data_IF_519899211421
#
_entry.id   IF_519899211421
#
_cell.length_a   1.000
_cell.length_b   1.000
_cell.length_c   1.000
_cell.angle_alpha   90.00
_cell.angle_beta   90.00
_cell.angle_gamma   90.00
#
_symmetry.space_group_name_H-M   'P 1'
#
loop_
_entity.id
_entity.type
_entity.pdbx_description
1 polymer ?
#
# COMPACT_ATOMS: atom_id res chain seq x y z
N UNK A 1 15.03 -14.78 -54.62
CA UNK A 1 13.89 -14.99 -53.95
C UNK A 1 13.62 -13.91 -52.50
N UNK A 2 13.03 -13.11 -52.45
CA UNK A 2 12.50 -12.20 -51.78
C UNK A 2 11.63 -13.06 -50.52
N UNK A 3 11.69 -12.37 -49.45
CA UNK A 3 10.98 -12.80 -48.29
C UNK A 3 10.68 -11.67 -47.55
N UNK A 4 10.41 -10.76 -47.47
CA UNK A 4 9.93 -9.90 -46.55
C UNK A 4 10.17 -9.64 -45.08
N UNK A 5 10.80 -8.37 -44.83
CA UNK A 5 10.69 -7.28 -43.71
C UNK A 5 9.29 -7.00 -43.70
N UNK A 6 8.67 -7.42 -42.84
CA UNK A 6 7.53 -6.40 -42.37
C UNK A 6 7.06 -6.75 -41.29
N UNK A 7 6.87 -5.50 -40.66
CA UNK A 7 6.15 -4.60 -39.82
C UNK A 7 7.48 -4.73 -38.09
N UNK A 8 8.06 -3.62 -37.85
CA UNK A 8 7.97 -3.17 -37.35
C UNK A 8 7.58 -1.57 -37.22
N UNK A 9 6.23 -1.52 -37.38
CA UNK A 9 5.63 -0.01 -37.04
C UNK A 9 6.19 0.77 -35.53
N UNK A 10 7.01 1.40 -35.96
CA UNK A 10 7.33 2.27 -35.19
C UNK A 10 6.54 3.19 -34.85
N UNK A 11 5.70 3.10 -34.02
CA UNK A 11 4.60 3.92 -32.96
C UNK A 11 5.02 5.20 -33.03
N UNK A 12 4.56 6.20 -33.43
CA UNK A 12 5.56 7.82 -33.21
C UNK A 12 5.44 7.60 -31.45
N UNK A 13 6.02 8.27 -30.89
CA UNK A 13 6.50 8.31 -29.38
C UNK A 13 6.44 9.68 -29.46
N UNK A 14 5.02 9.77 -29.13
CA UNK A 14 4.64 10.97 -28.49
C UNK A 14 5.09 10.85 -26.97
N UNK A 15 5.92 11.72 -26.96
CA UNK A 15 6.48 12.07 -25.67
C UNK A 15 5.77 13.03 -25.17
N UNK A 16 4.31 12.47 -24.43
CA UNK A 16 3.52 13.26 -23.61
C UNK A 16 3.65 13.89 -22.33
N UNK A 17 4.84 14.93 -22.37
CA UNK A 17 5.12 15.42 -20.84
C UNK A 17 3.80 16.34 -20.60
N UNK A 18 2.69 15.43 -20.32
CA UNK A 18 1.08 15.94 -19.72
C UNK A 18 1.93 16.01 -18.13
N UNK A 19 2.33 17.40 -17.90
CA UNK A 19 2.92 17.57 -16.48
C UNK A 19 1.30 17.49 -16.11
N UNK A 20 1.57 16.92 -14.59
CA UNK A 20 0.06 17.00 -14.04
C UNK A 20 -0.22 17.96 -13.44
N UNK A 21 -1.35 18.28 -13.98
CA UNK A 21 -2.06 19.65 -13.58
C UNK A 21 -2.26 19.07 -12.13
N UNK A 22 -2.71 18.72 -11.24
CA UNK A 22 -3.49 17.91 -9.96
C UNK A 22 -2.98 19.07 -8.78
N UNK A 23 -3.81 20.13 -8.59
CA UNK A 23 -4.15 21.05 -7.53
C UNK A 23 -5.15 20.58 -6.09
N UNK A 24 -3.39 20.22 -5.34
CA UNK A 24 -3.84 19.52 -4.18
C UNK A 24 -3.57 20.14 -3.21
N UNK A 25 -4.31 20.14 -1.78
CA UNK A 25 -3.88 21.09 -0.62
C UNK A 25 -3.31 20.34 0.33
N UNK A 26 -2.43 20.44 1.38
CA UNK A 26 -1.88 19.91 2.33
C UNK A 26 -3.09 19.76 3.09
N UNK A 27 -3.67 17.92 3.54
CA UNK A 27 -4.56 18.17 5.00
C UNK A 27 -5.72 18.07 4.03
N UNK A 28 -5.91 17.54 2.72
CA UNK A 28 -7.43 17.49 2.29
C UNK A 28 -6.98 16.78 1.34
N UNK A 29 -7.89 15.43 0.97
CA UNK A 29 -7.78 14.31 -0.05
C UNK A 29 -7.79 14.81 -0.95
N UNK A 30 -6.82 14.48 -2.22
CA UNK A 30 -5.61 14.72 -3.15
C UNK A 30 -7.16 13.60 -4.15
N UNK A 31 -7.48 14.80 -4.74
CA UNK A 31 -8.33 13.48 -6.21
C UNK A 31 -8.18 14.31 -7.48
N UNK A 32 -7.87 13.16 -7.91
CA UNK A 32 -6.67 12.99 -9.16
C UNK A 32 -7.80 13.48 -10.96
N UNK A 33 -7.87 14.10 -11.55
CA UNK A 33 -8.37 14.40 -12.70
C UNK A 33 -8.67 13.11 -13.18
N UNK A 34 -7.83 12.04 -13.85
CA UNK A 34 -7.53 11.25 -14.66
C UNK A 34 -7.87 9.68 -13.98
N UNK A 35 -8.87 8.48 -14.31
CA UNK A 35 -8.59 7.34 -14.28
C UNK A 35 -7.94 6.56 -14.99
N UNK A 36 -7.05 5.86 -14.21
CA UNK A 36 -6.31 5.09 -15.12
C UNK A 36 -6.33 3.79 -14.09
N UNK A 37 -6.04 2.73 -14.95
CA UNK A 37 -6.07 1.33 -14.52
C UNK A 37 -5.25 0.88 -13.35
N UNK A 38 -3.96 1.80 -12.70
CA UNK A 38 -3.13 1.01 -11.61
C UNK A 38 -2.41 2.83 -11.50
N UNK A 39 -2.76 2.83 -10.31
CA UNK A 39 -2.08 3.95 -9.22
C UNK A 39 -0.99 4.00 -8.95
N UNK A 40 0.07 4.10 -8.34
CA UNK A 40 0.96 4.00 -7.38
C UNK A 40 1.24 4.67 -6.81
N UNK A 41 1.06 5.55 -5.68
CA UNK A 41 1.37 6.16 -4.77
C UNK A 41 2.58 6.34 -3.70
N UNK A 42 3.69 6.87 -4.16
CA UNK A 42 4.96 6.74 -3.55
C UNK A 42 5.09 8.21 -2.16
N UNK A 43 4.97 7.13 -0.96
CA UNK A 43 5.68 8.25 0.40
C UNK A 43 6.96 8.76 0.33
N UNK A 44 7.59 10.00 0.71
CA UNK A 44 8.58 9.80 0.77
C UNK A 44 8.58 11.07 1.51
N UNK A 45 10.00 11.79 2.22
CA UNK A 45 10.20 12.61 2.48
C UNK A 45 11.77 13.08 2.39
N UNK A 46 13.02 12.12 2.87
CA UNK A 46 13.94 13.00 3.18
C UNK A 46 15.26 11.53 2.81
N UNK A 47 14.94 10.36 2.15
CA UNK A 47 15.51 9.34 2.23
C UNK A 47 15.90 8.82 0.45
N UNK A 48 16.85 9.70 0.13
CA UNK A 48 16.87 9.76 -1.09
C UNK A 48 17.18 8.37 -1.72
N UNK A 49 18.07 7.84 -1.21
CA UNK A 49 18.56 6.08 -1.56
C UNK A 49 17.73 5.46 -1.42
N UNK A 50 16.72 5.48 -0.35
CA UNK A 50 15.65 4.65 -0.08
C UNK A 50 14.51 4.99 -1.67
N UNK A 51 14.29 5.89 -1.81
CA UNK A 51 13.33 6.37 -2.78
C UNK A 51 13.80 5.98 -4.01
N UNK A 52 14.53 6.33 -4.39
CA UNK A 52 15.78 5.24 -5.50
C UNK A 52 15.18 3.75 -5.75
N UNK A 53 15.80 3.16 -4.46
CA UNK A 53 15.03 1.89 -4.56
C UNK A 53 14.03 1.29 -5.18
N UNK A 54 12.92 2.02 -4.09
CA UNK A 54 12.04 1.73 -4.40
C UNK A 54 11.11 2.26 -5.47
N UNK A 55 11.88 3.07 -6.36
CA UNK A 55 11.61 3.46 -7.60
C UNK A 55 12.19 2.48 -8.53
N UNK A 56 13.04 1.87 -8.72
CA UNK A 56 13.57 0.80 -9.44
C UNK A 56 13.15 -0.59 -9.29
N UNK A 57 12.39 -0.48 -8.25
CA UNK A 57 11.37 -2.03 -8.21
C UNK A 57 10.24 -1.36 -9.05
N UNK A 58 9.19 -0.41 -8.56
CA UNK A 58 8.35 0.25 -9.53
C UNK A 58 8.47 -0.16 -11.00
N UNK A 59 9.94 0.33 -11.62
CA UNK A 59 10.56 0.48 -12.86
C UNK A 59 10.42 -1.18 -13.65
N UNK A 60 10.44 -2.23 -12.47
CA UNK A 60 10.10 -3.26 -13.19
C UNK A 60 9.06 -4.08 -13.09
N UNK A 61 8.01 -3.52 -12.99
CA UNK A 61 6.41 -3.90 -12.98
C UNK A 61 6.15 -4.25 -13.97
N UNK A 62 5.19 -5.66 -14.07
CA UNK A 62 4.04 -6.13 -15.45
C UNK A 62 3.03 -5.33 -15.37
N UNK A 63 3.35 -4.25 -16.13
CA UNK A 63 1.77 -3.67 -16.11
C UNK A 63 0.68 -4.04 -16.80
N UNK A 64 1.25 -5.16 -17.46
CA UNK A 64 -0.18 -6.37 -18.18
C UNK A 64 -0.67 -5.41 -19.59
N UNK A 65 0.02 -4.15 -20.23
CA UNK A 65 -0.67 -3.95 -20.96
C UNK A 65 -1.57 -2.74 -20.66
N UNK A 66 -1.49 -2.02 -19.06
CA UNK A 66 -2.33 -1.19 -18.79
C UNK A 66 -1.98 -0.19 -18.32
N UNK A 67 -2.87 1.19 -18.31
CA UNK A 67 -2.68 2.48 -18.44
C UNK A 67 -2.07 2.45 -16.96
N UNK A 68 -0.84 2.71 -16.69
CA UNK A 68 -0.20 3.10 -15.17
C UNK A 68 0.20 4.70 -14.89
N UNK A 69 0.30 4.64 -13.66
CA UNK A 69 0.82 5.80 -13.00
C UNK A 69 1.17 6.05 -11.86
N UNK A 70 2.64 6.70 -12.03
CA UNK A 70 3.45 7.08 -10.74
C UNK A 70 2.76 8.72 -9.52
N UNK A 71 2.41 8.58 -8.61
CA UNK A 71 2.55 9.79 -7.95
C UNK A 71 3.62 9.96 -6.87
N UNK A 72 4.68 10.35 -6.42
CA UNK A 72 5.48 10.32 -5.83
C UNK A 72 5.19 12.19 -5.02
N UNK A 73 5.02 11.75 -3.84
CA UNK A 73 4.61 12.82 -2.53
C UNK A 73 5.36 12.63 -2.03
N UNK A 74 6.58 14.05 -1.89
CA UNK A 74 6.96 14.48 -1.07
C UNK A 74 7.11 15.46 -0.07
N UNK A 75 7.14 14.72 1.62
CA UNK A 75 7.03 16.00 2.50
C UNK A 75 7.97 16.68 2.73
N UNK A 76 7.52 18.02 3.82
CA UNK A 76 8.59 19.04 4.01
C UNK A 76 9.09 18.62 5.42
N UNK A 77 9.75 19.07 5.45
CA UNK A 77 10.02 18.93 7.57
C UNK A 77 9.40 20.35 7.97
N UNK A 78 9.28 20.48 9.23
CA UNK A 78 8.57 20.78 10.13
C UNK A 78 9.00 22.88 9.64
N UNK A 79 9.81 23.09 9.15
CA UNK A 79 10.33 24.02 8.81
C UNK A 79 10.48 24.36 7.09
N UNK A 80 9.69 24.03 6.43
CA UNK A 80 9.03 23.98 5.53
C UNK A 80 9.83 23.62 4.36
N UNK A 81 11.51 22.88 4.69
CA UNK A 81 12.46 22.74 3.98
C UNK A 81 12.07 21.25 3.07
N UNK A 82 12.64 21.11 1.83
CA UNK A 82 12.08 20.11 1.19
C UNK A 82 14.04 19.07 0.95
N UNK A 83 13.68 18.24 0.59
CA UNK A 83 15.09 17.41 0.37
C UNK A 83 15.40 17.48 -1.18
N UNK A 84 16.51 18.21 -1.27
CA UNK A 84 16.79 18.07 -2.88
C UNK A 84 17.26 17.59 -3.72
N UNK A 85 17.91 15.99 -2.72
CA UNK A 85 18.09 15.40 -3.86
C UNK A 85 17.33 14.45 -3.75
N UNK A 86 15.59 13.97 -2.66
CA UNK A 86 15.02 13.22 -3.07
C UNK A 86 14.21 14.00 -4.62
N UNK A 87 13.98 15.35 -4.66
CA UNK A 87 13.42 15.87 -5.57
C UNK A 87 14.07 15.82 -6.67
N UNK A 88 15.36 15.47 -6.70
CA UNK A 88 15.81 15.83 -8.16
C UNK A 88 15.94 13.93 -8.37
N UNK A 89 15.69 13.06 -7.42
CA UNK A 89 15.83 11.50 -8.04
C UNK A 89 14.06 11.41 -8.21
N UNK A 90 13.09 12.24 -7.67
CA UNK A 90 11.51 12.03 -8.23
C UNK A 90 11.58 13.11 -9.64
N UNK A 91 12.16 13.64 -10.46
CA UNK A 91 12.17 14.31 -11.10
C UNK A 91 12.76 13.44 -12.34
N UNK A 92 14.10 12.94 -12.28
CA UNK A 92 14.66 12.24 -13.38
C UNK A 92 13.98 10.86 -13.28
N UNK A 93 13.40 10.23 -12.47
CA UNK A 93 12.38 9.33 -12.76
C UNK A 93 11.25 9.83 -13.44
N UNK A 94 10.90 10.93 -12.97
CA UNK A 94 9.49 11.12 -14.25
C UNK A 94 9.92 11.65 -15.63
N UNK A 95 11.43 11.62 -15.94
CA UNK A 95 11.86 12.10 -17.32
C UNK A 95 12.18 10.60 -17.98
N UNK A 96 12.40 9.61 -17.25
CA UNK A 96 12.80 8.08 -17.23
C UNK A 96 11.78 7.05 -17.68
N UNK A 97 10.46 7.47 -16.46
CA UNK A 97 9.65 6.20 -17.08
C UNK A 97 8.89 6.55 -18.53
N UNK A 98 8.85 5.51 -18.93
CA UNK A 98 8.06 4.98 -20.19
C UNK A 98 6.44 4.12 -20.04
N UNK A 99 6.51 3.77 -18.81
CA UNK A 99 4.92 3.12 -19.30
C UNK A 99 4.00 3.51 -18.71
N UNK A 100 4.03 4.66 -18.29
CA UNK A 100 2.90 5.65 -17.86
C UNK A 100 3.25 7.18 -17.66
N UNK A 101 2.15 7.70 -16.93
CA UNK A 101 2.51 8.92 -16.43
C UNK A 101 3.14 9.26 -14.92
N UNK A 102 4.50 9.76 -14.94
CA UNK A 102 4.70 9.97 -13.38
C UNK A 102 4.39 11.68 -13.10
N UNK A 103 3.87 11.76 -11.63
CA UNK A 103 3.26 13.33 -10.81
C UNK A 103 4.49 13.44 -10.16
N UNK A 104 5.15 14.73 -9.79
CA UNK A 104 5.62 14.41 -8.52
C UNK A 104 5.49 15.71 -7.83
N UNK A 105 4.81 15.27 -6.58
CA UNK A 105 4.36 16.11 -5.56
C UNK A 105 4.82 16.69 -4.80
N UNK A 106 4.76 17.99 -4.15
CA UNK A 106 5.64 18.25 -3.53
C UNK A 106 4.12 19.20 -2.02
N UNK A 107 4.36 18.59 -0.92
CA UNK A 107 3.73 18.93 0.18
C UNK A 107 3.75 20.60 0.35
N UNK A 108 2.49 21.62 0.30
CA UNK A 108 2.55 22.60 0.61
C UNK A 108 3.25 23.14 2.21
N UNK A 109 2.74 22.17 3.00
CA UNK A 109 3.44 22.10 4.75
C UNK A 109 3.97 21.02 4.92
N UNK A 110 4.20 20.39 6.21
CA UNK A 110 4.55 19.09 7.19
C UNK A 110 3.34 18.95 6.85
N UNK A 111 3.06 17.12 6.55
CA UNK A 111 1.87 16.68 6.23
C UNK A 111 1.80 15.94 7.19
N UNK A 112 2.99 15.43 7.71
CA UNK A 112 3.32 14.30 8.68
C UNK A 112 2.93 13.05 8.05
N UNK A 113 3.27 12.03 8.26
CA UNK A 113 3.08 10.72 8.12
C UNK A 113 1.36 10.69 7.76
N UNK A 114 0.94 10.76 8.87
CA UNK A 114 -0.56 10.88 8.99
C UNK A 114 -1.39 11.31 7.70
N UNK A 115 -0.79 12.94 7.09
CA UNK A 115 -1.19 13.44 5.84
C UNK A 115 -0.81 12.68 5.08
N UNK A 116 0.20 12.26 4.60
CA UNK A 116 1.03 11.51 3.37
C UNK A 116 -0.27 9.98 3.28
N UNK A 117 -0.90 9.83 4.29
CA UNK A 117 -1.18 8.27 4.02
C UNK A 117 -2.75 8.66 3.78
N UNK A 118 -2.64 9.53 4.54
CA UNK A 118 -4.73 9.76 4.09
C UNK A 118 -4.66 10.67 3.21
N UNK A 119 -4.19 11.57 2.72
CA UNK A 119 -4.95 12.39 2.03
C UNK A 119 -3.91 12.36 0.66
N UNK A 120 -3.24 11.64 -0.01
CA UNK A 120 -1.98 12.00 -0.98
C UNK A 120 -3.15 10.86 -1.67
N UNK A 121 -4.09 10.37 -1.99
CA UNK A 121 -5.29 9.48 -3.14
C UNK A 121 -6.72 10.04 -2.54
N UNK A 122 -7.66 10.32 -3.15
CA UNK A 122 -9.26 9.85 -3.23
C UNK A 122 -9.57 9.14 -4.49
N UNK A 123 -10.15 8.48 -4.59
CA UNK A 123 -10.49 8.12 -5.98
C UNK A 123 -11.81 8.93 -6.36
N UNK A 124 -12.07 8.31 -7.30
CA UNK A 124 -13.58 9.19 -7.91
C UNK A 124 -14.60 8.21 -7.40
N UNK A 125 -15.43 8.80 -7.01
CA UNK A 125 -16.44 8.16 -7.05
C UNK A 125 -17.12 6.91 -8.03
N UNK A 126 -17.42 5.82 -7.72
CA UNK A 126 -17.21 3.97 -8.58
C UNK A 126 -16.25 4.23 -9.03
N UNK A 127 -14.84 4.99 -8.97
CA UNK A 127 -13.69 4.41 -9.35
C UNK A 127 -13.45 2.98 -9.44
N UNK A 128 -13.15 2.31 -10.79
CA UNK A 128 -12.57 1.20 -10.56
C UNK A 128 -10.64 0.97 -10.59
N UNK A 129 -10.04 2.05 -10.38
CA UNK A 129 -9.01 2.33 -10.00
C UNK A 129 -8.02 1.62 -8.87
N UNK A 130 -7.03 0.74 -9.38
CA UNK A 130 -6.68 -0.08 -8.23
C UNK A 130 -5.55 0.96 -8.07
N UNK A 131 -5.25 2.10 -6.72
CA UNK A 131 -4.46 2.37 -6.04
C UNK A 131 -3.54 1.20 -5.44
N UNK A 132 -1.95 1.74 -5.18
CA UNK A 132 -1.26 0.75 -4.62
C UNK A 132 -0.44 1.95 -3.73
N UNK A 133 -0.53 2.07 -2.39
CA UNK A 133 0.10 3.17 -1.47
C UNK A 133 1.55 2.60 -0.72
N UNK A 134 3.04 3.13 -1.18
CA UNK A 134 4.21 2.46 -0.61
C UNK A 134 5.05 3.61 0.03
N UNK A 135 5.45 3.92 0.91
CA UNK A 135 7.07 4.49 2.03
C UNK A 135 7.72 3.97 0.93
N UNK A 136 8.42 5.14 0.79
CA UNK A 136 9.81 4.92 0.07
C UNK A 136 10.58 3.85 0.45
N UNK A 137 10.65 3.20 1.80
CA UNK A 137 11.32 1.96 1.87
C UNK A 137 11.09 0.62 2.04
N UNK A 138 10.29 0.59 0.90
CA UNK A 138 9.23 -0.85 0.39
C UNK A 138 10.01 -1.07 -1.30
N UNK A 139 10.28 -2.67 -1.35
CA UNK A 139 10.48 -3.04 -2.19
C UNK A 139 9.08 -3.79 -3.04
N UNK A 140 9.10 -3.77 -4.07
CA UNK A 140 7.82 -4.95 -4.97
C UNK A 140 8.66 -5.40 -5.68
N UNK A 141 7.54 -6.75 -5.93
CA UNK A 141 7.47 -8.04 -6.96
C UNK A 141 7.37 -7.26 -8.08
N UNK A 142 7.89 -7.62 -9.19
CA UNK A 142 7.59 -6.90 -10.70
C UNK A 142 5.84 -7.52 -11.10
N UNK A 143 5.24 -8.58 -10.27
CA UNK A 143 3.97 -9.12 -10.43
C UNK A 143 2.57 -8.49 -9.20
N UNK A 144 3.49 -7.69 -8.47
CA UNK A 144 2.48 -6.81 -7.51
C UNK A 144 1.03 -6.59 -8.13
N UNK A 145 1.38 -5.74 -9.36
CA UNK A 145 -0.32 -5.35 -10.00
C UNK A 145 -0.83 -6.70 -10.75
N UNK A 146 -0.52 -7.38 -10.87
CA UNK A 146 -0.75 -8.71 -11.50
C UNK A 146 -1.46 -9.64 -10.21
N UNK A 147 -0.93 -9.71 -9.13
CA UNK A 147 -1.40 -9.92 -7.82
C UNK A 147 -2.59 -9.10 -7.23
N UNK A 148 -2.06 -7.81 -7.44
CA UNK A 148 -3.26 -6.64 -7.00
C UNK A 148 -4.61 -6.50 -7.57
N UNK A 149 -4.32 -7.10 -9.45
CA UNK A 149 -5.61 -7.34 -10.15
C UNK A 149 -6.46 -8.46 -10.00
N UNK A 150 -5.80 -9.59 -9.69
CA UNK A 150 -5.97 -10.93 -9.35
C UNK A 150 -7.22 -10.66 -8.17
N UNK A 151 -6.68 -10.32 -7.18
CA UNK A 151 -7.48 -10.07 -5.63
C UNK A 151 -8.51 -8.94 -6.28
N UNK A 152 -8.60 -7.99 -6.95
CA UNK A 152 -9.50 -6.94 -6.97
C UNK A 152 -10.79 -7.51 -7.91
N UNK A 153 -10.38 -8.10 -8.93
CA UNK A 153 -11.59 -9.07 -9.66
C UNK A 153 -12.37 -9.99 -8.67
N UNK A 154 -10.80 -10.85 -7.71
CA UNK A 154 -12.44 -11.91 -6.93
C UNK A 154 -12.72 -11.45 -5.75
N UNK A 155 -12.68 -10.16 -5.22
CA UNK A 155 -12.69 -9.95 -4.10
C UNK A 155 -13.89 -8.29 -4.22
N UNK A 156 -13.34 -7.86 -5.42
CA UNK A 156 -14.79 -7.17 -5.49
C UNK A 156 -16.07 -6.78 -5.19
N UNK A 157 -17.29 -7.84 -4.88
CA UNK A 157 -18.65 -7.67 -4.47
C UNK A 157 -18.31 -8.52 -3.14
N UNK A 158 -17.09 -8.91 -2.61
CA UNK A 158 -17.36 -9.41 -1.14
C UNK A 158 -17.10 -8.02 -0.60
N UNK A 159 -18.71 -7.67 0.05
CA UNK A 159 -19.28 -6.58 0.89
C UNK A 159 -17.81 -6.06 2.30
N UNK A 160 -17.33 -7.26 2.83
CA UNK A 160 -16.53 -7.04 4.52
C UNK A 160 -15.57 -7.08 3.75
N UNK A 161 -14.67 -6.85 2.69
CA UNK A 161 -13.71 -6.30 2.02
C UNK A 161 -13.01 -4.99 1.92
N UNK A 162 -12.07 -4.22 2.60
CA UNK A 162 -12.08 -3.18 2.65
C UNK A 162 -10.94 -2.66 1.49
N UNK A 163 -10.09 -3.67 1.24
CA UNK A 163 -8.93 -3.25 0.40
C UNK A 163 -7.80 -4.92 0.52
N UNK A 164 -6.35 -4.50 0.13
CA UNK A 164 -5.33 -5.81 -0.28
C UNK A 164 -4.75 -5.10 0.53
N UNK A 165 -3.39 -5.68 0.37
CA UNK A 165 -1.78 -5.53 0.71
C UNK A 165 -1.04 -6.48 0.73
N UNK A 166 0.43 -5.95 -0.25
CA UNK A 166 1.42 -6.52 -0.45
C UNK A 166 1.86 -7.33 0.71
N UNK A 167 1.76 -6.80 2.02
CA UNK A 167 2.25 -7.10 3.42
C UNK A 167 2.35 -9.06 3.73
N UNK A 168 2.96 -9.44 3.64
CA UNK A 168 3.18 -11.24 4.12
C UNK A 168 4.05 -10.77 5.04
N UNK A 169 5.01 -10.25 5.38
CA UNK A 169 5.65 -10.48 6.47
C UNK A 169 5.76 -9.45 7.66
N UNK A 170 5.97 -9.49 8.97
CA UNK A 170 6.76 -8.28 9.86
C UNK A 170 4.70 -8.15 10.35
N UNK A 171 3.53 -9.25 10.05
CA UNK A 171 1.92 -8.90 10.44
C UNK A 171 2.27 -9.22 12.00
N UNK A 172 2.33 -8.69 12.89
CA UNK A 172 2.96 -8.37 14.32
C UNK A 172 2.32 -7.33 15.20
N UNK A 173 0.97 -6.92 15.46
CA UNK A 173 0.51 -6.37 16.86
C UNK A 173 -0.32 -6.83 18.05
N UNK A 174 -0.45 -8.00 18.09
CA UNK A 174 -1.23 -8.52 19.20
C UNK A 174 -0.35 -9.77 20.16
N UNK A 175 -0.19 -9.40 20.93
CA UNK A 175 0.45 -10.34 21.86
C UNK A 175 1.47 -10.80 21.64
N UNK A 176 2.94 -11.55 22.49
CA UNK A 176 3.82 -12.02 22.03
C UNK A 176 4.82 -12.57 21.31
N UNK A 177 3.36 -13.79 20.52
CA UNK A 177 3.98 -15.72 20.31
C UNK A 177 3.02 -15.53 19.11
N UNK A 178 2.01 -15.18 18.97
CA UNK A 178 0.90 -15.46 17.89
C UNK A 178 0.99 -14.36 16.66
N UNK A 179 1.27 -14.26 16.06
CA UNK A 179 0.86 -13.49 14.63
C UNK A 179 -0.17 -14.34 13.90
N UNK A 180 -1.90 -14.02 12.69
CA UNK A 180 -2.09 -14.58 12.25
C UNK A 180 -1.80 -16.03 11.50
N UNK A 181 -0.53 -15.37 11.08
CA UNK A 181 0.08 -16.26 10.25
C UNK A 181 0.54 -17.83 10.63
N UNK A 182 0.32 -17.74 12.28
CA UNK A 182 0.52 -19.16 12.77
C UNK A 182 -0.29 -20.33 12.10
N UNK A 183 -1.53 -20.05 12.00
CA UNK A 183 -2.97 -20.25 11.96
C UNK A 183 -3.60 -20.82 10.80
N UNK A 184 -2.87 -20.04 10.10
CA UNK A 184 -3.24 -20.17 8.47
C UNK A 184 -2.97 -21.76 7.76
N UNK A 185 -4.16 -22.66 7.18
CA UNK A 185 -3.62 -23.39 6.60
C UNK A 185 -2.68 -23.42 5.11
N UNK A 186 -1.97 -24.45 4.73
CA UNK A 186 -1.24 -24.75 3.57
C UNK A 186 -2.32 -24.74 2.22
N UNK A 187 -3.05 -24.92 2.83
CA UNK A 187 -4.32 -25.33 1.13
C UNK A 187 -4.70 -23.40 1.00
N UNK A 188 -4.80 -22.78 1.70
CA UNK A 188 -5.10 -21.56 1.18
C UNK A 188 -4.00 -20.29 0.98
N UNK A 189 -4.19 -19.73 -0.54
CA UNK A 189 -3.46 -18.89 -1.03
C UNK A 189 -3.72 -17.24 -0.43
N UNK A 190 -4.90 -17.49 -0.08
CA UNK A 190 -5.36 -15.93 0.87
C UNK A 190 -5.84 -16.26 1.83
N UNK A 191 -5.73 -15.19 2.77
CA UNK A 191 -7.06 -15.17 4.11
C UNK A 191 -7.29 -13.28 4.31
N UNK A 192 -8.23 -13.43 4.94
CA UNK A 192 -8.54 -11.99 5.55
C UNK A 192 -8.62 -11.99 6.51
N UNK A 193 -7.91 -10.65 7.03
CA UNK A 193 -7.17 -10.02 8.23
C UNK A 193 -7.86 -8.80 8.23
N UNK A 194 -8.25 -8.63 9.80
CA UNK A 194 -8.81 -7.33 9.99
C UNK A 194 -8.11 -6.64 10.41
N UNK A 195 -6.59 -6.74 10.38
CA UNK A 195 -5.18 -5.98 10.44
C UNK A 195 -5.34 -5.26 8.88
N UNK A 196 -5.37 -3.70 8.98
CA UNK A 196 -4.54 -3.13 8.00
C UNK A 196 -2.72 -3.59 7.72
N UNK A 197 -2.49 -3.75 6.17
CA UNK A 197 -1.03 -3.65 6.12
C UNK A 197 -0.41 -2.75 5.62
N UNK A 198 0.90 -2.33 6.36
CA UNK A 198 1.12 -1.00 5.77
C UNK A 198 2.42 -0.96 5.21
N UNK A 199 3.03 -2.24 4.62
CA UNK A 199 3.63 -2.69 3.58
C UNK A 199 3.25 -2.71 2.49
N UNK A 200 2.69 -1.72 1.30
CA UNK A 200 2.58 -1.95 0.12
C UNK A 200 0.50 -2.30 0.08
N UNK A 201 -0.17 -1.21 0.86
CA UNK A 201 -1.74 -1.18 0.78
C UNK A 201 -2.43 -0.85 -0.34
N UNK A 202 -3.38 -1.21 -0.72
CA UNK A 202 -4.74 -1.07 -1.66
C UNK A 202 -5.74 -1.27 -1.60
N UNK A 203 -6.28 -0.15 -0.81
CA UNK A 203 -7.44 0.40 -0.65
C UNK A 203 -8.41 0.00 -1.57
N UNK A 204 -10.22 -0.45 -1.62
CA UNK A 204 -10.84 -0.41 -2.18
C UNK A 204 -11.47 1.21 -2.14
N UNK A 205 -11.78 1.70 -3.46
CA UNK A 205 -12.38 3.02 -3.67
C UNK A 205 -13.15 3.75 -3.31
N UNK A 206 -14.38 3.25 -2.54
CA UNK A 206 -15.68 3.66 -1.90
C UNK A 206 -15.12 3.25 -0.24
N UNK A 207 -14.27 2.41 -0.11
CA UNK A 207 -13.82 1.98 1.32
C UNK A 207 -13.03 3.50 1.94
N UNK A 208 -12.03 3.44 0.96
CA UNK A 208 -11.12 4.44 1.13
C UNK A 208 -11.91 5.75 1.31
N UNK A 209 -12.63 6.17 0.59
CA UNK A 209 -13.74 7.50 0.64
C UNK A 209 -14.03 7.38 2.25
N UNK A 210 -15.03 6.72 2.11
CA UNK A 210 -15.80 6.28 3.69
C UNK A 210 -14.61 6.37 4.82
N UNK A 211 -13.69 5.58 4.97
CA UNK A 211 -12.65 6.00 5.83
C UNK A 211 -12.07 7.71 5.75
N UNK A 212 -11.80 8.19 4.81
CA UNK A 212 -11.48 9.34 4.83
C UNK A 212 -12.48 10.65 5.51
N UNK A 213 -13.63 10.28 4.99
CA UNK A 213 -14.74 11.68 5.43
C UNK A 213 -14.65 11.03 6.66
N UNK A 214 -14.92 10.17 6.98
CA UNK A 214 -14.69 9.36 8.68
C UNK A 214 -13.54 10.38 9.49
N UNK A 215 -12.42 9.52 8.98
CA UNK A 215 -11.22 10.26 9.94
C UNK A 215 -11.64 11.55 9.73
N UNK A 216 -11.45 12.60 8.59
CA UNK A 216 -12.02 13.91 8.57
C UNK A 216 -12.72 14.55 9.37
N UNK A 217 -13.87 13.52 9.65
CA UNK A 217 -15.17 14.20 10.66
C UNK A 217 -14.20 13.63 12.56
N UNK A 218 -13.88 12.74 12.50
CA UNK A 218 -13.27 12.55 14.06
C UNK A 218 -12.27 13.30 14.43
N UNK A 219 -11.53 13.41 13.37
CA UNK A 219 -10.27 14.26 13.74
C UNK A 219 -10.32 15.39 14.29
N UNK A 220 -11.14 16.24 14.06
CA UNK A 220 -11.65 17.45 14.57
C UNK A 220 -12.34 17.28 16.27
N UNK A 221 -12.42 16.02 16.75
CA UNK A 221 -12.77 16.20 18.34
C UNK A 221 -11.81 15.24 18.57
N UNK A 222 -11.14 16.16 19.90
CA UNK A 222 -9.53 16.50 20.32
C UNK A 222 -9.91 15.43 21.51
N UNK A 223 -11.11 15.00 21.82
CA UNK A 223 -11.22 13.70 23.04
C UNK A 223 -11.49 12.57 22.36
N UNK A 224 -11.76 12.54 21.17
CA UNK A 224 -11.67 10.99 20.54
C UNK A 224 -9.97 10.60 20.36
N UNK A 225 -10.31 9.53 20.80
CA UNK A 225 -8.62 8.50 20.19
C UNK A 225 -8.98 7.50 19.84
N UNK A 226 -8.48 6.84 18.38
CA UNK A 226 -8.99 5.45 18.01
C UNK A 226 -8.08 4.66 18.89
N UNK A 227 -8.44 4.35 20.28
CA UNK A 227 -7.98 2.82 20.90
C UNK A 227 -8.63 1.89 20.67
N UNK A 228 -7.78 0.70 20.54
CA UNK A 228 -8.65 -0.63 20.36
C UNK A 228 -8.22 -1.54 21.37
N UNK A 229 -9.39 -2.05 22.22
CA UNK A 229 -9.24 -3.19 23.12
C UNK A 229 -8.28 -4.36 22.97
N UNK A 230 -7.18 -4.47 24.11
CA UNK A 230 -6.25 -5.25 23.41
C UNK A 230 -5.31 -5.35 22.59
N UNK A 231 -5.14 -4.18 22.08
CA UNK A 231 -3.48 -3.93 21.28
C UNK A 231 -2.58 -3.42 21.79
N UNK A 232 -1.43 -3.65 21.30
CA UNK A 232 -0.04 -2.97 21.83
C UNK A 232 -0.17 -1.84 21.57
N UNK A 233 -0.23 -1.17 19.94
CA UNK A 233 -0.54 -0.33 19.47
C UNK A 233 -1.07 1.05 20.38
N UNK A 234 -1.96 0.62 21.12
CA UNK A 234 -2.04 1.70 22.04
C UNK A 234 -1.39 2.58 23.13
N UNK A 235 -0.47 1.43 23.58
CA UNK A 235 0.80 1.74 24.16
C UNK A 235 1.43 2.38 23.65
N UNK A 236 1.93 2.33 22.56
CA UNK A 236 2.74 2.93 21.91
C UNK A 236 2.05 4.49 21.20
N UNK A 237 0.78 4.23 20.96
CA UNK A 237 0.13 5.79 20.84
C UNK A 237 -0.08 6.35 22.12
N UNK A 238 0.05 6.12 23.24
CA UNK A 238 0.08 7.15 24.47
C UNK A 238 1.64 7.69 24.61
N UNK A 239 2.49 7.01 24.37
CA UNK A 239 4.11 7.31 24.66
C UNK A 239 4.31 8.33 23.23
N UNK A 240 3.88 8.16 22.17
CA UNK A 240 3.73 9.41 21.31
C UNK A 240 2.96 10.27 21.39
N UNK A 241 1.81 10.74 21.98
CA UNK A 241 1.05 11.63 22.65
C UNK A 241 2.04 12.28 24.02
N UNK A 242 2.57 11.27 24.60
CA UNK A 242 3.20 12.37 25.55
C UNK A 242 4.22 12.92 24.99
N UNK A 243 5.00 12.74 23.64
CA UNK A 243 6.04 13.45 23.14
C UNK A 243 5.64 14.23 21.98
N UNK A 244 3.95 14.39 22.11
CA UNK A 244 3.24 15.72 20.73
C UNK A 244 3.94 15.38 19.21
N UNK A 245 3.67 13.85 19.30
CA UNK A 245 4.15 12.91 18.02
C UNK A 245 3.00 12.19 17.82
N UNK A 246 1.35 12.23 18.31
CA UNK A 246 0.26 11.32 18.35
C UNK A 246 0.36 11.07 16.65
N UNK A 247 0.65 12.22 15.60
CA UNK A 247 0.42 11.75 14.63
C UNK A 247 1.14 11.04 13.50
N UNK A 248 2.22 10.45 14.42
CA UNK A 248 3.14 9.49 13.79
C UNK A 248 2.72 8.05 13.89
N UNK A 249 0.75 7.68 14.56
CA UNK A 249 0.55 6.63 14.86
C UNK A 249 -0.82 6.85 14.05
N UNK A 250 -0.34 7.30 12.91
CA UNK A 250 -1.77 7.10 11.26
C UNK A 250 -2.39 5.63 11.48
N UNK A 251 -1.75 4.51 11.15
CA UNK A 251 -2.56 3.17 10.85
C UNK A 251 -3.67 2.64 12.72
N UNK A 252 -3.80 3.80 13.30
CA UNK A 252 -4.88 3.30 14.37
C UNK A 252 -5.76 3.33 14.31
N UNK A 253 -5.66 4.60 13.33
CA UNK A 253 -7.50 5.45 12.43
C UNK A 253 -7.80 4.38 11.35
N UNK A 254 -7.28 4.03 10.52
CA UNK A 254 -7.76 2.50 9.92
C UNK A 254 -7.92 1.27 10.38
N UNK A 255 -7.67 1.13 11.32
CA UNK A 255 -7.54 0.14 12.11
C UNK A 255 -8.88 0.05 12.83
N UNK A 256 -8.92 1.54 13.79
CA UNK A 256 -10.12 1.31 14.32
C UNK A 256 -11.60 1.94 13.55
N UNK A 257 -11.18 2.13 12.11
CA UNK A 257 -12.44 1.99 11.34
C UNK A 257 -13.01 0.90 10.98
N UNK A 258 -11.97 0.13 10.20
CA UNK A 258 -12.29 -1.28 9.75
C UNK A 258 -12.78 -2.36 10.96
N UNK A 259 -12.74 -2.09 12.29
CA UNK A 259 -12.90 -2.94 13.43
C UNK A 259 -14.60 -1.97 13.59
N UNK A 260 -15.20 -1.15 13.50
CA UNK A 260 -15.90 -0.97 13.71
C UNK A 260 -17.21 -0.86 12.38
N UNK A 261 -16.87 -0.82 11.04
CA UNK A 261 -17.25 -1.35 10.12
C UNK A 261 -17.11 -2.87 9.46
N UNK A 262 -16.82 -3.62 10.77
CA UNK A 262 -16.71 -4.87 10.23
C UNK A 262 -15.89 -5.26 9.07
N UNK A 263 -14.74 -4.39 8.72
CA UNK A 263 -14.45 -4.76 7.44
C UNK A 263 -13.12 -5.76 7.85
N UNK A 264 -12.37 -6.13 6.58
CA UNK A 264 -11.45 -7.20 6.18
C UNK A 264 -10.37 -6.76 5.43
N UNK A 265 -9.09 -6.76 5.58
CA UNK A 265 -8.36 -6.75 3.85
C UNK A 265 -8.03 -8.13 3.64
N UNK A 266 -7.52 -8.56 2.62
CA UNK A 266 -6.99 -9.76 1.76
C UNK A 266 -5.41 -9.56 1.92
N UNK A 267 -5.04 -10.89 2.40
CA UNK A 267 -3.57 -10.85 2.84
C UNK A 267 -3.14 -11.93 1.76
N UNK A 268 -2.13 -12.31 1.36
CA UNK A 268 -1.24 -13.24 0.41
C UNK A 268 -0.99 -14.46 1.48
N UNK A 269 -1.46 -15.76 1.18
CA UNK A 269 -0.37 -16.46 2.49
C UNK A 269 0.37 -17.42 1.29
N UNK A 270 1.22 -16.86 0.48
CA UNK A 270 1.74 -17.88 -0.79
C UNK A 270 2.94 -18.42 -0.48
N UNK A 271 3.93 -17.90 0.84
CA UNK A 271 4.87 -18.55 1.14
C UNK A 271 4.57 -20.00 1.72
N UNK A 272 3.44 -20.10 2.78
CA UNK A 272 3.15 -21.07 2.85
C UNK A 272 2.19 -21.95 2.25
N UNK A 273 1.51 -21.74 1.11
CA UNK A 273 0.69 -22.65 0.18
C UNK A 273 1.78 -23.30 -1.02
N UNK A 274 3.15 -22.73 -0.93
CA UNK A 274 3.90 -23.16 -2.18
C UNK A 274 4.86 -23.85 -1.75
N UNK A 275 5.15 -23.49 -0.15
CA UNK A 275 6.56 -23.64 0.81
C UNK A 275 7.76 -23.14 0.09
N UNK A 276 7.42 -22.22 -1.26
CA UNK A 276 8.86 -21.58 -1.38
C UNK A 276 8.95 -19.80 -0.58
N UNK A 277 10.27 -19.41 -0.85
CA UNK A 277 10.89 -18.29 -0.05
C UNK A 277 10.66 -17.15 -0.93
N UNK A 278 10.70 -17.23 -2.42
CA UNK A 278 10.61 -16.43 -3.48
C UNK A 278 9.65 -16.63 -4.18
N UNK A 279 8.68 -16.14 -3.06
CA UNK A 279 7.26 -15.72 -3.46
C UNK A 279 6.53 -14.38 -2.46
N UNK A 280 7.27 -13.27 -2.16
CA UNK A 280 7.00 -12.04 -1.48
C UNK A 280 6.66 -10.99 -2.15
N UNK A 281 5.72 -10.59 -2.02
CA UNK A 281 4.60 -9.34 -2.98
C UNK A 281 5.81 -7.88 -2.93
N UNK A 282 6.20 -8.07 -1.32
CA UNK A 282 6.44 -6.96 -1.19
C UNK A 282 8.03 -6.75 -0.53
N UNK A 283 8.55 -6.78 0.40
CA UNK A 283 9.86 -6.57 1.52
C UNK A 283 9.99 -5.07 1.62
N UNK A 284 10.28 -4.77 3.11
CA UNK A 284 10.68 -3.33 3.98
C UNK A 284 12.09 -3.61 4.37
N UNK A 285 12.99 -2.50 3.78
CA UNK A 285 14.19 -2.72 3.88
C UNK A 285 14.91 -2.21 5.50
N UNK A 286 13.51 -2.30 6.06
CA UNK A 286 13.62 -1.35 7.50
C UNK A 286 14.54 -0.48 8.28
N UNK A 287 14.78 0.54 7.07
CA UNK A 287 15.68 1.47 7.05
C UNK A 287 15.64 2.23 8.13
N UNK A 288 16.58 2.77 9.01
CA UNK A 288 16.53 3.83 9.86
C UNK A 288 15.63 5.26 9.58
N UNK A 289 14.83 5.17 10.89
CA UNK A 289 13.63 6.07 10.47
C UNK A 289 12.77 6.15 11.39
N UNK A 290 11.28 6.61 11.23
CA UNK A 290 10.34 6.64 12.28
C UNK A 290 10.56 5.68 12.99
N UNK A 291 10.80 3.98 12.13
CA UNK A 291 10.43 2.98 13.19
C UNK A 291 11.72 2.23 13.25
N UNK A 292 12.45 2.42 12.63
CA UNK A 292 13.92 1.30 12.97
C UNK A 292 14.72 2.38 13.04
N UNK A 293 15.75 2.28 14.28
CA UNK A 293 17.14 3.11 14.53
C UNK A 293 18.19 2.98 13.69
N UNK A 294 19.08 3.94 13.56
CA UNK A 294 20.14 3.74 12.98
C UNK A 294 21.40 2.30 13.34
N UNK A 295 21.11 1.98 14.50
CA UNK A 295 22.29 0.96 14.97
C UNK A 295 21.42 -0.91 14.97
N UNK A 296 19.32 -0.59 14.34
CA UNK A 296 19.17 -1.67 14.71
C UNK A 296 19.54 -3.16 13.53
N UNK A 297 19.83 -2.89 12.37
CA UNK A 297 20.14 -3.68 11.39
C UNK A 297 20.74 -2.51 10.04
N UNK A 298 21.79 -3.43 9.62
CA UNK A 298 22.22 -3.43 8.16
C UNK A 298 20.98 -3.46 7.44
N UNK A 299 20.39 -2.62 6.32
CA UNK A 299 19.31 -3.15 4.90
C UNK A 299 19.97 -4.47 4.40
N UNK A 300 19.69 -5.32 4.67
CA UNK A 300 19.80 -6.41 3.57
C UNK A 300 19.38 -6.70 2.44
N UNK A 301 19.64 -6.72 1.34
CA UNK A 301 18.86 -6.83 -0.14
C UNK A 301 18.10 -8.12 -0.61
N UNK A 302 16.50 -8.22 0.33
CA UNK A 302 15.34 -8.94 -0.06
C UNK A 302 15.02 -9.16 -1.26
N UNK A 303 15.53 -8.60 -1.71
CA UNK A 303 14.52 -8.85 -3.35
C UNK A 303 14.50 -9.68 -4.18
N UNK A 304 15.78 -10.60 -3.70
CA UNK A 304 15.41 -12.22 -4.26
C UNK A 304 14.79 -12.75 -3.44
N UNK A 305 13.36 -12.35 -2.88
CA UNK A 305 12.71 -13.27 -2.19
C UNK A 305 11.43 -12.72 -3.05
N UNK A 306 11.54 -11.48 -3.87
CA UNK A 306 10.40 -11.51 -4.32
C UNK A 306 9.58 -12.36 -5.54
N UNK A 307 8.32 -12.36 -5.40
CA UNK A 307 7.92 -13.23 -6.62
C UNK A 307 8.13 -12.59 -7.88
N UNK A 308 9.03 -13.50 -8.72
CA UNK A 308 9.63 -13.04 -9.87
C UNK A 308 8.95 -13.67 -10.92
N UNK A 309 8.32 -14.66 -10.93
CA UNK A 309 7.59 -15.87 -11.90
C UNK A 309 5.60 -16.21 -11.28
N UNK A 310 4.92 -15.99 -12.48
CA UNK A 310 3.04 -16.44 -12.01
C UNK A 310 3.20 -18.40 -12.15
N UNK A 311 2.74 -18.39 -10.78
CA UNK A 311 2.06 -20.08 -11.14
C UNK A 311 0.60 -19.65 -11.29
N UNK A 312 -0.21 -20.75 -11.76
CA UNK A 312 -1.66 -20.79 -12.37
C UNK A 312 -2.02 -21.17 -10.77
N UNK A 313 -1.27 -21.65 -10.39
CA UNK A 313 -1.84 -22.47 -8.43
C UNK A 313 -2.28 -21.18 -7.55
N UNK A 314 -1.86 -19.24 -8.22
CA UNK A 314 -2.08 -19.23 -7.15
C UNK A 314 -3.38 -18.30 -7.73
N UNK A 315 -4.38 -18.68 -8.79
CA UNK A 315 -5.27 -18.10 -9.25
C UNK A 315 -6.42 -19.54 -8.22
N UNK A 316 -6.35 -20.47 -7.58
CA UNK A 316 -6.78 -21.37 -7.19
C UNK A 316 -6.98 -20.79 -5.76
N UNK A 317 -8.55 -20.31 -5.34
CA UNK A 317 -8.81 -19.90 -3.95
C UNK A 317 -9.48 -20.89 -3.23
N UNK A 318 -9.47 -20.68 -2.03
CA UNK A 318 -9.68 -21.47 -0.95
C UNK A 318 -11.43 -21.45 -0.80
N UNK A 319 -12.37 -22.32 -0.64
CA UNK A 319 -13.68 -22.57 -1.07
C UNK A 319 -14.10 -21.38 0.22
N UNK A 320 -13.43 -21.55 1.34
CA UNK A 320 -13.92 -20.82 2.32
C UNK A 320 -13.03 -20.00 2.99
N UNK A 321 -13.33 -18.62 2.76
CA UNK A 321 -12.54 -17.53 3.26
C UNK A 321 -12.22 -17.31 4.64
N UNK A 322 -11.15 -17.57 5.06
CA UNK A 322 -11.17 -17.22 6.83
C UNK A 322 -10.89 -16.58 7.00
N UNK A 323 -11.41 -15.91 7.94
CA UNK A 323 -11.26 -14.37 8.25
C UNK A 323 -10.50 -14.64 9.94
N UNK A 324 -9.65 -13.66 10.32
CA UNK A 324 -8.83 -13.55 11.61
C UNK A 324 -8.99 -12.13 12.10
N UNK A 325 -9.64 -11.98 13.12
CA UNK A 325 -9.61 -11.14 13.88
C UNK A 325 -8.23 -10.27 14.18
N UNK A 326 -8.32 -8.90 14.96
CA UNK A 326 -7.32 -8.08 15.04
C UNK A 326 -5.89 -9.05 16.06
N UNK A 327 -6.54 -9.80 16.76
CA UNK A 327 -5.80 -10.78 17.54
C UNK A 327 -4.81 -12.05 16.93
N UNK A 328 -5.70 -12.35 15.46
CA UNK A 328 -5.24 -13.63 14.83
C UNK A 328 -5.64 -14.76 15.15
N UNK A 329 -6.77 -14.00 16.33
CA UNK A 329 -8.06 -15.57 16.52
C UNK A 329 -8.97 -15.89 14.78
N UNK A 330 -9.49 -17.18 14.54
CA UNK A 330 -10.11 -17.47 13.95
C UNK A 330 -11.49 -17.01 14.31
N UNK A 331 -12.59 -16.55 13.00
CA UNK A 331 -13.47 -15.97 13.39
C UNK A 331 -14.39 -17.04 12.60
N UNK A 332 -14.43 -17.82 13.60
CA UNK A 332 -15.68 -18.70 12.76
C UNK A 332 -17.46 -18.42 12.73
N UNK A 333 -17.40 -18.28 11.58
CA UNK A 333 -18.65 -17.61 10.85
C UNK A 333 -19.44 -18.75 10.27
N UNK A 334 -20.22 -19.06 11.98
CA UNK A 334 -21.37 -20.42 11.48
C UNK A 334 -22.48 -19.59 10.94
N UNK A 335 -22.84 -19.99 10.12
CA UNK A 335 -24.14 -19.10 9.29
C UNK A 335 -25.00 -18.73 10.21
N UNK A 336 -24.90 -17.22 9.87
CA UNK A 336 -26.30 -16.30 10.19
C UNK A 336 -27.32 -16.93 9.28
N UNK A 337 -28.00 -18.13 10.17
CA UNK A 337 -29.03 -18.57 9.69
C UNK A 337 -30.23 -17.16 9.93
N UNK A 338 -30.91 -16.19 9.36
CA UNK A 338 -31.73 -15.68 9.72
C UNK A 338 -32.78 -16.38 10.22
N UNK A 339 -32.88 -16.00 11.72
CA UNK A 339 -34.58 -16.34 12.35
C UNK A 339 -35.37 -15.20 12.60
#
# INVERSE_FOLDING_TARGET
MNLTNKYLKKLPFYVRTDHCVVNCTTGKPCQYPDEIDFRIIVLTFNRPDSLRKCLSHIAKLDTLGHKVGVDIWIDRSKDGKVDDQTLSISRQFQENWSLGQVCVHVQQQNAYIIGQWVDTWRPRENSHEIALILEDDIDISPLAYKWLKLMNSKFWDVSDVAGYTLQMEGVRFVKERKGPAANIPETDNVFLYRLMGTWGFSPKPNEWRYFQDWFHKMRKDNTFKPYMPGLKINAWFTSFERQRRGDSMWVMWPIFFHNKSNLYIVYSNLKKYTGQENVLLDTNRCEPGLHFKAHSQIPENRSYLLLSEWNRTFERFPEYLRRYDFDGSFINITNGKNE
#
